data_IF_047193895099
#
_entry.id   IF_047193895099
#
_cell.length_a   1.000
_cell.length_b   1.000
_cell.length_c   1.000
_cell.angle_alpha   90.00
_cell.angle_beta   90.00
_cell.angle_gamma   90.00
#
_symmetry.space_group_name_H-M   'P 1'
#
loop_
_entity.id
_entity.type
_entity.pdbx_description
1 polymer ?
#
# COMPACT_ATOMS: atom_id res chain seq x y z
N UNK A 1 -11.80 -27.15 3.78
CA UNK A 1 -12.81 -25.42 4.22
C UNK A 1 -13.82 -25.80 4.06
N UNK A 2 -14.88 -25.28 4.73
CA UNK A 2 -16.04 -25.59 4.28
C UNK A 2 -16.70 -25.19 3.04
N UNK A 3 -17.16 -25.39 2.15
CA UNK A 3 -18.18 -24.47 0.52
C UNK A 3 -19.16 -24.10 1.26
N UNK A 4 -19.31 -22.75 0.70
CA UNK A 4 -20.87 -21.94 0.78
C UNK A 4 -21.15 -21.28 -0.43
N UNK A 5 -22.33 -21.69 -0.85
CA UNK A 5 -23.18 -21.07 -1.84
C UNK A 5 -23.69 -19.98 -1.89
N UNK A 6 -23.46 -18.69 -2.67
CA UNK A 6 -24.09 -17.56 -2.61
C UNK A 6 -25.12 -17.12 -3.92
N UNK A 7 -26.01 -16.56 -3.55
CA UNK A 7 -27.45 -16.51 -5.25
C UNK A 7 -26.32 -15.01 -5.57
N UNK A 8 -25.84 -14.73 -6.67
CA UNK A 8 -25.61 -13.26 -7.14
C UNK A 8 -26.89 -13.36 -8.67
N UNK A 9 -27.22 -11.49 -8.77
CA UNK A 9 -27.86 -11.41 -10.06
C UNK A 9 -26.65 -12.14 -11.58
N UNK A 10 -27.38 -12.54 -12.28
CA UNK A 10 -27.01 -12.79 -13.70
C UNK A 10 -25.51 -12.64 -13.84
N UNK A 11 -26.01 -10.97 -14.63
CA UNK A 11 -24.90 -10.16 -14.75
C UNK A 11 -23.73 -10.29 -13.94
N UNK A 12 -23.72 -9.97 -12.37
CA UNK A 12 -22.51 -10.41 -11.65
C UNK A 12 -22.28 -11.80 -11.61
N UNK A 13 -22.87 -12.67 -12.22
CA UNK A 13 -22.26 -14.06 -12.43
C UNK A 13 -21.06 -13.91 -13.89
N UNK A 14 -21.88 -13.32 -14.51
CA UNK A 14 -20.70 -12.93 -16.13
C UNK A 14 -19.87 -12.16 -16.26
N UNK A 15 -20.27 -11.36 -14.79
CA UNK A 15 -18.75 -10.77 -14.38
C UNK A 15 -17.68 -11.27 -14.11
N UNK A 16 -17.86 -11.97 -13.30
CA UNK A 16 -16.89 -12.71 -12.24
C UNK A 16 -16.34 -13.94 -13.27
N UNK A 17 -17.25 -14.31 -13.76
CA UNK A 17 -16.76 -15.23 -15.29
C UNK A 17 -15.85 -15.33 -16.06
N UNK A 18 -15.96 -13.80 -16.45
CA UNK A 18 -15.35 -12.69 -17.52
C UNK A 18 -13.61 -12.16 -17.11
N UNK A 19 -13.98 -12.12 -15.90
CA UNK A 19 -12.64 -11.36 -15.12
C UNK A 19 -11.82 -13.32 -14.97
N UNK A 20 -12.38 -14.31 -14.46
CA UNK A 20 -11.53 -15.38 -14.11
C UNK A 20 -11.16 -15.62 -15.78
N UNK A 21 -11.49 -15.61 -16.74
CA UNK A 21 -10.97 -15.61 -18.05
C UNK A 21 -10.53 -17.55 -17.78
N UNK A 22 -9.29 -18.00 -18.52
CA UNK A 22 -8.69 -18.86 -18.38
C UNK A 22 -7.72 -19.50 -17.21
N UNK A 23 -7.09 -17.82 -16.42
CA UNK A 23 -6.05 -17.92 -15.67
C UNK A 23 -6.26 -18.23 -13.80
N UNK A 24 -7.81 -17.79 -13.96
CA UNK A 24 -8.40 -18.16 -12.57
C UNK A 24 -9.68 -18.65 -12.34
N UNK A 25 -9.69 -19.53 -11.31
CA UNK A 25 -11.37 -19.74 -11.06
C UNK A 25 -11.98 -18.73 -10.32
N UNK A 26 -13.28 -18.85 -10.60
CA UNK A 26 -14.51 -18.05 -10.46
C UNK A 26 -14.46 -17.81 -8.79
N UNK A 27 -13.59 -18.73 -7.53
CA UNK A 27 -13.88 -18.62 -6.65
C UNK A 27 -12.90 -17.53 -6.48
N UNK A 28 -11.60 -18.15 -6.75
CA UNK A 28 -10.41 -16.53 -7.13
C UNK A 28 -10.79 -15.17 -7.11
N UNK A 29 -11.16 -14.96 -7.89
CA UNK A 29 -11.69 -13.82 -8.21
C UNK A 29 -12.97 -13.42 -7.20
N UNK A 30 -13.27 -13.69 -6.74
CA UNK A 30 -14.46 -13.33 -5.67
C UNK A 30 -13.52 -13.01 -4.34
N UNK A 31 -12.81 -14.11 -3.86
CA UNK A 31 -11.82 -13.74 -2.90
C UNK A 31 -11.01 -12.45 -3.18
N UNK A 32 -10.54 -12.67 -4.37
CA UNK A 32 -9.57 -11.07 -4.23
C UNK A 32 -10.62 -9.84 -4.92
N UNK A 33 -11.46 -10.13 -5.42
CA UNK A 33 -12.72 -8.79 -4.75
C UNK A 33 -12.99 -8.47 -3.69
N UNK A 34 -13.25 -9.25 -2.94
CA UNK A 34 -13.16 -8.99 -1.25
C UNK A 34 -12.46 -8.23 -0.72
N UNK A 35 -10.93 -8.98 -1.25
CA UNK A 35 -9.85 -8.52 -0.69
C UNK A 35 -9.05 -7.03 -0.76
N UNK A 36 -9.64 -6.44 -2.26
CA UNK A 36 -9.78 -5.30 -3.02
C UNK A 36 -10.35 -4.37 -2.09
N UNK A 37 -11.74 -5.14 -2.07
CA UNK A 37 -13.02 -4.13 -1.37
C UNK A 37 -12.63 -3.72 0.36
N UNK A 38 -11.78 -4.87 0.73
CA UNK A 38 -11.15 -4.69 2.36
C UNK A 38 -9.83 -3.45 2.23
N UNK A 39 -9.35 -3.70 1.29
CA UNK A 39 -8.01 -2.92 1.32
C UNK A 39 -8.54 -1.17 0.77
N UNK A 40 -9.68 -1.63 -0.15
CA UNK A 40 -10.19 0.40 -0.03
C UNK A 40 -10.23 0.90 0.66
N UNK A 41 -11.77 -0.24 1.51
CA UNK A 41 -12.31 0.83 2.60
C UNK A 41 -11.04 1.24 3.77
N UNK A 42 -10.38 -0.20 3.93
CA UNK A 42 -9.52 -0.30 5.02
C UNK A 42 -8.60 1.72 4.79
N UNK A 43 -7.76 1.63 2.79
CA UNK A 43 -7.16 2.90 2.86
C UNK A 43 -8.05 4.52 2.96
N UNK A 44 -9.46 4.03 2.49
CA UNK A 44 -10.13 4.89 2.68
C UNK A 44 -10.57 5.58 4.17
N UNK A 45 -10.72 5.01 4.99
CA UNK A 45 -10.71 5.30 6.62
C UNK A 45 -9.41 5.71 7.05
N UNK A 46 -8.32 5.17 6.91
CA UNK A 46 -7.35 5.27 7.06
C UNK A 46 -6.77 7.42 6.75
N UNK A 47 -7.14 7.37 5.72
CA UNK A 47 -6.37 8.57 4.56
C UNK A 47 -7.51 9.67 5.13
N UNK A 48 -8.51 9.36 5.55
CA UNK A 48 -9.36 10.27 5.91
C UNK A 48 -8.96 10.62 7.64
N UNK A 49 -9.03 9.49 8.87
CA UNK A 49 -8.36 10.31 9.79
C UNK A 49 -6.79 10.98 10.34
N UNK A 50 -6.09 9.84 8.82
CA UNK A 50 -4.82 10.74 8.58
C UNK A 50 -5.00 12.31 8.52
N UNK A 51 -5.79 12.61 7.55
CA UNK A 51 -6.26 13.87 6.81
C UNK A 51 -6.95 15.26 8.33
N UNK A 52 -7.61 14.08 9.01
CA UNK A 52 -8.21 15.00 10.30
C UNK A 52 -6.96 15.27 11.20
N UNK A 53 -6.25 14.08 11.32
CA UNK A 53 -4.76 14.41 12.19
C UNK A 53 -3.99 15.92 11.76
N UNK A 54 -3.81 16.27 10.46
CA UNK A 54 -3.02 16.99 9.84
C UNK A 54 -3.91 18.28 10.21
N UNK A 55 -5.12 18.07 10.44
CA UNK A 55 -6.25 19.28 10.52
C UNK A 55 -6.08 19.94 11.96
N UNK A 56 -5.85 18.89 12.67
CA UNK A 56 -5.41 19.30 14.19
C UNK A 56 -3.93 20.27 14.52
N UNK A 57 -3.36 21.12 14.53
CA UNK A 57 -2.10 22.07 14.48
C UNK A 57 -1.20 21.34 15.58
N UNK A 58 -1.95 20.61 17.00
CA UNK A 58 -1.49 20.60 18.13
C UNK A 58 -1.22 18.78 18.32
N UNK A 59 -2.01 18.12 17.60
CA UNK A 59 -1.65 16.87 17.34
C UNK A 59 -0.56 16.52 16.29
N UNK A 60 -0.79 17.33 14.98
CA UNK A 60 0.15 17.09 13.79
C UNK A 60 1.46 17.68 14.61
N UNK A 61 1.47 18.79 15.54
CA UNK A 61 2.89 18.97 15.75
C UNK A 61 3.94 18.21 16.92
N UNK A 62 3.39 17.15 17.72
CA UNK A 62 3.25 16.15 18.28
C UNK A 62 3.80 15.12 17.40
N UNK A 63 3.25 14.52 16.23
CA UNK A 63 3.39 13.33 15.16
C UNK A 63 5.13 13.69 14.30
N UNK A 64 4.95 15.42 14.23
CA UNK A 64 6.31 15.55 13.42
C UNK A 64 7.26 15.42 14.60
N UNK A 65 7.18 15.94 15.42
CA UNK A 65 7.93 16.14 16.35
C UNK A 65 8.64 14.26 17.01
N UNK A 66 7.66 13.63 16.51
CA UNK A 66 7.72 11.99 17.38
C UNK A 66 8.43 11.68 15.82
N UNK A 67 8.16 11.47 15.03
CA UNK A 67 8.93 11.22 13.48
C UNK A 67 10.44 11.96 13.15
N UNK A 68 10.70 13.04 13.55
CA UNK A 68 11.97 13.70 13.39
C UNK A 68 12.72 12.89 14.83
N UNK A 69 12.31 12.32 16.03
CA UNK A 69 12.91 11.67 16.72
C UNK A 69 13.15 10.41 16.44
N UNK A 70 12.05 9.93 15.36
CA UNK A 70 12.54 8.68 14.49
C UNK A 70 13.42 8.57 13.52
N UNK A 71 13.80 9.78 12.61
CA UNK A 71 14.89 9.65 11.57
C UNK A 71 16.01 10.01 11.76
N UNK A 72 16.48 9.91 13.66
CA UNK A 72 17.80 9.44 13.61
C UNK A 72 17.88 7.98 13.48
N UNK A 73 17.05 6.87 13.50
CA UNK A 73 17.20 5.74 13.58
C UNK A 73 17.11 5.42 12.28
N UNK A 74 16.88 6.16 10.91
CA UNK A 74 17.06 5.85 9.95
C UNK A 74 18.45 4.89 8.87
N UNK A 75 19.51 5.21 9.67
CA UNK A 75 20.92 4.50 9.66
C UNK A 75 21.10 3.81 9.96
N UNK A 76 20.66 2.91 11.41
CA UNK A 76 20.89 2.12 11.56
C UNK A 76 21.07 0.92 11.11
N UNK A 77 22.15 -0.20 11.41
CA UNK A 77 22.39 -0.75 11.09
C UNK A 77 22.88 -1.31 9.32
N UNK A 78 22.81 0.08 9.03
CA UNK A 78 23.91 0.23 7.49
C UNK A 78 25.07 0.70 7.82
N UNK A 79 25.99 -0.26 6.91
CA UNK A 79 27.04 0.36 7.10
C UNK A 79 26.97 1.55 6.08
N UNK A 80 28.19 2.83 6.14
CA UNK A 80 28.34 4.04 4.95
C UNK A 80 27.77 3.73 4.30
N UNK A 81 27.11 4.10 3.28
CA UNK A 81 27.24 4.04 2.11
C UNK A 81 28.11 4.75 0.92
N UNK A 82 29.50 3.57 0.69
CA UNK A 82 30.34 4.15 -0.04
C UNK A 82 29.49 3.93 -1.51
N UNK A 83 28.30 4.70 -2.00
CA UNK A 83 28.23 4.95 -3.58
C UNK A 83 29.64 5.10 -4.18
N UNK A 84 29.86 4.91 -5.04
CA UNK A 84 31.40 5.15 -5.93
C UNK A 84 30.35 5.18 -7.92
N UNK A 85 31.27 6.07 -8.15
CA UNK A 85 30.31 6.58 -9.80
C UNK A 85 29.82 5.30 -10.50
N UNK A 86 30.39 4.01 -10.20
CA UNK A 86 29.86 2.69 -10.64
C UNK A 86 28.34 2.41 -10.84
N UNK A 87 27.68 2.61 -9.56
CA UNK A 87 26.50 2.69 -9.20
C UNK A 87 25.37 3.18 -9.65
N UNK A 88 25.70 4.52 -10.17
CA UNK A 88 24.81 5.42 -10.97
C UNK A 88 24.84 4.98 -12.47
N UNK A 89 23.81 5.21 -12.98
CA UNK A 89 23.20 5.06 -14.35
C UNK A 89 23.87 5.47 -15.76
N UNK A 90 24.71 6.22 -15.10
CA UNK A 90 25.83 7.21 -16.37
C UNK A 90 27.06 7.46 -15.90
N UNK A 91 27.51 7.01 -14.74
CA UNK A 91 28.96 6.58 -14.19
C UNK A 91 29.22 8.53 -13.41
N UNK A 92 28.50 8.55 -12.97
CA UNK A 92 27.89 9.90 -12.89
C UNK A 92 27.51 10.09 -11.08
N UNK A 93 28.39 10.13 -10.09
CA UNK A 93 27.39 10.62 -8.99
C UNK A 93 26.69 11.70 -8.88
N UNK A 94 25.78 11.38 -7.98
CA UNK A 94 24.92 13.20 -8.05
C UNK A 94 25.85 13.77 -7.85
N UNK A 95 26.16 15.37 -8.05
CA UNK A 95 26.24 16.34 -7.82
C UNK A 95 25.93 16.80 -6.23
N UNK A 96 26.64 17.11 -5.11
CA UNK A 96 25.23 17.48 -3.83
C UNK A 96 25.11 18.62 -4.03
N UNK A 97 23.58 18.77 -3.79
CA UNK A 97 22.61 19.95 -3.60
C UNK A 97 22.50 20.61 -2.17
#
# INVERSE_FOLDING_TARGET
MPDHTLRVPDATYQAIKELAGEEMTMQAVVVEAVETLRRERFWKEFNAEYAALRADPVAWAEELAERAAWDGTLMDGLEPAVWTAADFVDGKAPEEA
#
